data_IF_199371504923
#
_entry.id   IF_199371504923
#
_cell.length_a   1.000
_cell.length_b   1.000
_cell.length_c   1.000
_cell.angle_alpha   90.00
_cell.angle_beta   90.00
_cell.angle_gamma   90.00
#
_symmetry.space_group_name_H-M   'P 1'
#
loop_
_entity.id
_entity.type
_entity.pdbx_description
1 polymer ?
#
# COMPACT_ATOMS: atom_id res chain seq x y z
N UNK A 1 3.74 19.61 -8.98
CA UNK A 1 4.07 18.47 -9.99
C UNK A 1 5.18 17.96 -9.31
N UNK A 2 5.39 16.41 -9.38
CA UNK A 2 6.85 16.10 -8.43
C UNK A 2 7.94 16.14 -9.36
N UNK A 3 9.33 15.98 -9.33
CA UNK A 3 10.79 15.61 -9.90
C UNK A 3 10.34 14.31 -10.34
N UNK A 4 9.30 13.76 -10.09
CA UNK A 4 9.44 12.24 -10.82
C UNK A 4 9.05 12.32 -11.94
N UNK A 5 7.94 13.31 -12.37
CA UNK A 5 7.61 12.96 -13.44
C UNK A 5 8.36 13.79 -14.88
N UNK A 6 9.57 14.60 -14.55
CA UNK A 6 9.99 15.34 -15.38
C UNK A 6 10.80 14.33 -16.66
N UNK A 7 10.46 14.57 -17.57
CA UNK A 7 11.14 13.23 -19.17
C UNK A 7 10.53 12.09 -18.87
N UNK A 8 9.43 12.03 -17.99
CA UNK A 8 8.58 10.40 -17.74
C UNK A 8 7.64 10.49 -18.48
N UNK A 9 6.92 9.20 -19.19
CA UNK A 9 5.24 9.20 -19.05
C UNK A 9 5.10 8.25 -18.22
N UNK A 10 4.26 8.81 -17.36
CA UNK A 10 3.39 8.44 -15.71
C UNK A 10 2.03 8.09 -15.96
N UNK A 11 2.17 6.83 -15.64
CA UNK A 11 0.73 5.96 -16.10
C UNK A 11 0.24 5.62 -14.22
N UNK A 12 -1.41 6.26 -14.27
CA UNK A 12 -1.36 6.13 -12.32
C UNK A 12 -3.00 5.35 -12.65
N UNK A 13 -2.71 4.25 -13.21
CA UNK A 13 -4.32 3.44 -12.84
C UNK A 13 -5.01 3.86 -11.37
N UNK A 14 -6.65 3.90 -12.06
CA UNK A 14 -7.63 4.48 -11.22
C UNK A 14 -8.30 2.95 -10.78
N UNK A 15 -7.72 2.61 -9.27
CA UNK A 15 -8.47 1.18 -9.08
C UNK A 15 -9.91 1.09 -9.13
N UNK A 16 -10.83 -0.06 -9.06
CA UNK A 16 -12.25 0.09 -9.49
C UNK A 16 -12.89 0.79 -8.01
N UNK A 17 -13.90 0.75 -8.66
CA UNK A 17 -14.69 2.26 -7.94
C UNK A 17 -14.49 3.22 -7.21
N UNK A 18 -12.74 3.97 -7.72
CA UNK A 18 -12.25 5.04 -7.30
C UNK A 18 -13.32 5.87 -8.56
N UNK A 19 -13.04 7.19 -8.23
CA UNK A 19 -13.57 8.74 -8.94
C UNK A 19 -12.66 8.15 -10.34
N UNK A 20 -13.50 7.98 -11.66
CA UNK A 20 -13.03 7.89 -12.92
C UNK A 20 -12.97 6.48 -13.13
N UNK A 21 -13.29 5.67 -12.47
CA UNK A 21 -13.09 3.98 -12.62
C UNK A 21 -14.18 3.76 -13.09
N UNK A 22 -14.45 2.43 -13.02
CA UNK A 22 -15.85 1.71 -13.57
C UNK A 22 -16.10 1.07 -11.91
N UNK A 23 -17.49 0.91 -12.24
CA UNK A 23 -18.24 0.30 -10.83
C UNK A 23 -18.34 -0.96 -10.71
N UNK A 24 -18.11 -1.63 -9.15
CA UNK A 24 -18.21 -2.65 -8.95
C UNK A 24 -19.75 -4.02 -9.66
N UNK A 25 -20.09 -4.36 -9.88
CA UNK A 25 -21.10 -5.06 -10.49
C UNK A 25 -21.33 -6.63 -10.19
N UNK A 26 -20.24 -6.78 -9.13
CA UNK A 26 -20.75 -8.39 -8.71
C UNK A 26 -21.45 -8.03 -7.39
N UNK A 27 -21.93 -9.53 -7.29
CA UNK A 27 -22.58 -10.00 -6.13
C UNK A 27 -21.28 -10.02 -4.53
N UNK A 28 -21.63 -9.25 -3.12
CA UNK A 28 -20.67 -9.50 -2.21
C UNK A 28 -19.22 -8.46 -2.66
N UNK A 29 -18.39 -8.98 -1.65
CA UNK A 29 -17.18 -7.88 -1.47
C UNK A 29 -16.38 -7.93 -3.17
N UNK A 30 -16.03 -6.50 -2.94
CA UNK A 30 -15.09 -6.12 -4.40
C UNK A 30 -13.93 -6.48 -3.94
N UNK A 31 -13.77 -7.43 -5.32
CA UNK A 31 -12.48 -8.41 -5.55
C UNK A 31 -10.80 -7.10 -5.86
N UNK A 32 -10.26 -7.51 -4.86
CA UNK A 32 -8.58 -7.00 -5.04
C UNK A 32 -7.91 -7.01 -6.36
N UNK A 33 -8.44 -8.80 -6.52
CA UNK A 33 -7.33 -9.19 -8.01
C UNK A 33 -8.03 -8.24 -8.98
N UNK A 34 -9.44 -7.98 -9.06
CA UNK A 34 -9.38 -6.26 -10.19
C UNK A 34 -8.74 -6.04 -10.26
N UNK A 35 -8.21 -4.73 -9.00
CA UNK A 35 -7.22 -3.63 -9.91
C UNK A 35 -5.79 -4.49 -9.50
N UNK A 36 -5.23 -5.76 -9.19
CA UNK A 36 -4.03 -5.93 -9.90
C UNK A 36 -4.61 -6.58 -11.31
N UNK A 37 -5.40 -7.03 -12.46
CA UNK A 37 -5.80 -7.28 -13.36
C UNK A 37 -5.57 -6.22 -14.09
N UNK A 38 -6.14 -5.19 -13.78
CA UNK A 38 -6.33 -3.34 -14.43
C UNK A 38 -4.63 -3.27 -14.32
N UNK A 39 -3.81 -3.54 -13.64
CA UNK A 39 -2.38 -2.57 -13.29
C UNK A 39 -1.74 -3.77 -14.31
N UNK A 40 -1.60 -5.13 -14.24
CA UNK A 40 -0.91 -5.76 -14.97
C UNK A 40 -1.35 -5.75 -16.57
N UNK A 41 -2.49 -5.30 -16.70
CA UNK A 41 -2.94 -5.10 -18.35
C UNK A 41 -1.96 -3.78 -18.85
N UNK A 42 -2.05 -2.72 -17.87
CA UNK A 42 -1.34 -1.79 -17.93
C UNK A 42 0.50 -1.99 -18.70
N UNK A 43 0.91 -2.58 -17.38
CA UNK A 43 2.33 -3.23 -17.37
C UNK A 43 2.95 -4.14 -18.55
N UNK A 44 1.76 -5.24 -19.34
CA UNK A 44 1.84 -5.62 -20.61
C UNK A 44 1.35 -5.18 -21.59
N UNK A 45 1.00 -4.05 -21.41
CA UNK A 45 0.84 -3.37 -22.96
C UNK A 45 2.01 -2.24 -23.01
N UNK A 46 3.13 -2.54 -22.08
CA UNK A 46 4.39 -1.34 -23.01
C UNK A 46 5.10 -2.34 -22.95
N UNK A 47 5.90 -1.79 -24.11
CA UNK A 47 7.34 -2.27 -25.23
C UNK A 47 8.44 -2.97 -24.05
N UNK A 48 8.55 -1.41 -23.85
CA UNK A 48 9.78 -1.89 -22.72
C UNK A 48 9.34 -1.98 -21.19
N UNK A 49 10.96 -2.27 -20.38
CA UNK A 49 10.89 -2.27 -18.93
C UNK A 49 9.90 -0.73 -18.23
N UNK A 50 9.72 -0.94 -17.20
CA UNK A 50 8.89 0.73 -16.40
C UNK A 50 9.35 0.43 -15.17
N UNK A 51 9.61 1.28 -14.56
CA UNK A 51 9.47 1.68 -13.13
C UNK A 51 8.43 1.51 -12.56
N UNK A 52 7.99 1.11 -11.23
CA UNK A 52 7.07 1.19 -10.44
C UNK A 52 7.04 1.93 -9.25
N UNK A 53 6.51 2.82 -8.76
CA UNK A 53 6.06 3.65 -7.59
C UNK A 53 4.76 3.23 -7.09
N UNK A 54 4.61 3.00 -5.97
CA UNK A 54 3.86 2.32 -4.62
C UNK A 54 3.86 2.68 -3.35
N UNK A 55 3.06 3.15 -2.73
CA UNK A 55 2.65 3.33 -1.17
C UNK A 55 1.51 2.24 -1.21
N UNK A 56 1.56 2.24 0.12
CA UNK A 56 0.27 1.07 0.98
C UNK A 56 -0.12 -0.27 0.14
N UNK A 57 -1.15 -0.23 -0.40
CA UNK A 57 -1.85 -1.21 -1.21
C UNK A 57 -1.42 -1.35 -2.75
N UNK A 58 -0.44 0.16 -3.02
CA UNK A 58 -0.49 0.28 -4.42
C UNK A 58 1.07 -0.46 -4.41
N UNK A 59 2.14 -0.50 -3.54
CA UNK A 59 2.98 -1.18 -3.23
C UNK A 59 3.03 -2.81 -2.82
N UNK A 60 1.79 -3.35 -2.42
CA UNK A 60 1.46 -4.58 -2.36
C UNK A 60 0.98 -5.33 -3.90
N UNK A 61 0.24 -4.41 -4.55
CA UNK A 61 -0.10 -4.57 -5.83
C UNK A 61 1.11 -4.64 -7.03
N UNK A 62 2.18 -3.54 -6.52
CA UNK A 62 3.27 -3.49 -7.08
C UNK A 62 4.34 -5.05 -7.35
N UNK A 63 4.75 -5.45 -5.91
CA UNK A 63 4.99 -6.71 -5.12
C UNK A 63 4.53 -7.45 -6.22
N UNK A 64 2.97 -7.73 -6.28
CA UNK A 64 2.36 -8.48 -7.15
C UNK A 64 2.87 -8.80 -8.35
N UNK A 65 3.03 -7.74 -9.05
CA UNK A 65 3.22 -7.46 -10.73
C UNK A 65 4.81 -8.21 -10.68
N UNK A 66 5.93 -7.40 -9.40
CA UNK A 66 7.10 -8.19 -10.16
C UNK A 66 7.50 -9.52 -9.66
N UNK A 67 6.30 -10.40 -8.53
CA UNK A 67 6.62 -12.17 -8.41
C UNK A 67 6.50 -12.24 -10.01
N UNK A 68 4.98 -11.85 -10.32
CA UNK A 68 4.40 -12.61 -11.83
C UNK A 68 5.14 -12.01 -13.69
N UNK A 69 5.80 -10.73 -13.10
CA UNK A 69 6.23 -10.25 -14.42
C UNK A 69 7.79 -9.20 -14.47
N UNK A 70 8.96 -9.96 -13.78
CA UNK A 70 9.67 -9.74 -13.14
C UNK A 70 10.83 -8.83 -14.23
N UNK A 71 10.90 -9.50 -15.61
CA UNK A 71 11.13 -9.25 -16.54
C UNK A 71 10.80 -7.89 -17.69
N UNK A 72 9.60 -7.67 -16.71
CA UNK A 72 9.19 -5.92 -17.43
C UNK A 72 9.07 -4.92 -16.42
N UNK A 73 10.01 -5.30 -15.26
CA UNK A 73 10.45 -3.66 -14.45
C UNK A 73 11.41 -3.91 -13.91
N UNK A 74 11.98 -2.62 -14.46
CA UNK A 74 13.72 -2.17 -14.42
C UNK A 74 13.86 -1.81 -13.06
N UNK A 75 13.30 -1.20 -11.83
CA UNK A 75 13.45 -1.51 -10.74
C UNK A 75 11.75 -0.35 -9.97
N UNK A 76 12.04 -0.81 -8.39
CA UNK A 76 10.97 -0.19 -7.70
C UNK A 76 11.06 1.12 -6.64
N UNK A 77 9.95 1.84 -6.16
CA UNK A 77 10.48 2.12 -4.96
C UNK A 77 8.89 2.25 -4.10
N UNK A 78 8.54 2.10 -2.87
CA UNK A 78 7.78 2.48 -2.12
C UNK A 78 8.13 2.92 -0.79
N UNK A 79 6.98 3.38 -0.50
CA UNK A 79 6.87 4.03 0.84
C UNK A 79 5.75 2.94 1.26
N UNK A 80 6.23 2.09 3.04
CA UNK A 80 5.28 1.17 3.38
C UNK A 80 4.39 0.81 2.66
N UNK A 81 4.75 -0.66 1.74
CA UNK A 81 3.91 -1.47 1.33
C UNK A 81 2.94 -2.20 1.89
N UNK A 82 1.78 -2.59 2.13
CA UNK A 82 1.22 -2.67 2.81
C UNK A 82 1.37 -4.67 3.00
N UNK A 83 2.26 -5.68 3.51
CA UNK A 83 2.25 -6.86 3.30
C UNK A 83 2.19 -7.53 4.61
N UNK A 84 1.15 -7.42 5.15
CA UNK A 84 0.77 -7.50 6.76
C UNK A 84 0.82 -9.09 6.49
N UNK A 85 0.65 -10.15 5.61
CA UNK A 85 0.57 -11.92 5.86
C UNK A 85 2.25 -12.21 6.28
N UNK A 86 2.85 -10.94 6.02
CA UNK A 86 4.39 -11.66 6.69
C UNK A 86 4.61 -11.56 8.00
N UNK A 87 3.59 -10.59 8.69
CA UNK A 87 3.60 -10.53 10.56
C UNK A 87 3.51 -12.26 10.93
N UNK A 88 3.00 -13.10 10.22
CA UNK A 88 2.51 -14.08 10.35
C UNK A 88 3.72 -15.20 10.68
N UNK A 89 4.62 -14.96 10.66
CA UNK A 89 5.76 -15.02 10.11
C UNK A 89 7.02 -14.64 11.06
N UNK A 90 6.62 -13.24 11.95
CA UNK A 90 7.43 -12.81 12.75
C UNK A 90 7.42 -13.42 14.14
N UNK A 91 9.24 -13.31 14.72
CA UNK A 91 8.90 -14.01 15.94
C UNK A 91 8.32 -12.44 17.50
N UNK A 92 7.62 -11.53 16.68
CA UNK A 92 7.35 -10.82 17.83
C UNK A 92 5.74 -11.31 18.01
N UNK A 93 5.38 -12.14 18.84
CA UNK A 93 4.05 -12.60 18.85
C UNK A 93 3.57 -11.20 20.28
N UNK A 94 4.13 -10.03 20.65
CA UNK A 94 3.52 -8.74 20.70
C UNK A 94 3.02 -8.25 19.80
N UNK A 95 3.89 -8.17 18.54
CA UNK A 95 3.01 -7.24 17.43
C UNK A 95 2.14 -8.14 16.39
N UNK A 96 2.31 -9.06 16.55
CA UNK A 96 0.92 -10.20 16.34
C UNK A 96 -0.30 -9.93 16.95
N UNK A 97 -0.12 -9.67 18.03
CA UNK A 97 -1.18 -9.37 19.00
C UNK A 97 -1.87 -7.94 18.87
N UNK A 98 -1.20 -7.15 18.83
CA UNK A 98 -1.57 -5.51 18.53
C UNK A 98 -2.10 -5.58 17.27
N UNK A 99 -1.58 -6.44 16.06
CA UNK A 99 -2.36 -6.35 15.14
C UNK A 99 -3.73 -6.80 14.99
N UNK A 100 -4.26 -8.14 15.87
CA UNK A 100 -5.09 -9.06 15.92
C UNK A 100 -6.07 -7.73 16.72
N UNK A 101 -5.30 -7.43 17.58
CA UNK A 101 -6.85 -5.95 18.29
C UNK A 101 -7.14 -4.72 17.24
N UNK A 102 -6.40 -4.76 15.85
CA UNK A 102 -6.85 -3.74 14.89
C UNK A 102 -7.26 -4.35 14.10
N UNK A 103 -7.15 -5.61 13.59
CA UNK A 103 -8.11 -6.09 12.82
C UNK A 103 -9.62 -6.59 13.80
N UNK A 104 -9.55 -6.73 14.68
CA UNK A 104 -11.33 -6.62 15.37
C UNK A 104 -11.29 -5.64 15.72
N UNK A 105 -10.85 -4.40 15.88
CA UNK A 105 -11.45 -2.87 15.85
C UNK A 105 -11.86 -3.10 13.94
N UNK A 106 -11.17 -3.25 13.29
CA UNK A 106 -11.85 -2.69 12.14
C UNK A 106 -12.91 -3.49 11.65
N UNK A 107 -13.02 -4.93 12.27
CA UNK A 107 -14.23 -5.77 11.84
C UNK A 107 -15.05 -6.28 12.79
N UNK A 108 -15.18 -5.84 13.60
CA UNK A 108 -16.08 -5.75 14.95
C UNK A 108 -17.50 -5.80 14.32
N UNK A 109 -18.40 -6.91 14.47
CA UNK A 109 -19.67 -7.17 14.26
C UNK A 109 -20.30 -5.98 14.47
N UNK A 110 -21.37 -5.66 13.80
CA UNK A 110 -22.14 -4.55 13.99
C UNK A 110 -21.57 -3.45 13.79
N UNK A 111 -20.61 -3.14 13.15
CA UNK A 111 -19.75 -1.53 13.54
C UNK A 111 -20.48 -1.25 12.38
N UNK A 112 -20.75 0.13 12.28
CA UNK A 112 -20.99 0.76 11.62
C UNK A 112 -20.15 1.18 10.44
N UNK A 113 -20.74 1.83 9.02
CA UNK A 113 -19.29 1.91 8.16
C UNK A 113 -18.70 3.19 8.31
N UNK A 114 -19.40 3.89 8.99
CA UNK A 114 -18.48 5.26 9.00
C UNK A 114 -17.30 5.04 10.56
N UNK A 115 -18.05 4.42 11.62
CA UNK A 115 -16.72 4.00 12.94
C UNK A 115 -15.61 3.35 11.87
N UNK A 116 -15.50 1.82 11.04
CA UNK A 116 -14.89 1.57 10.19
C UNK A 116 -13.78 2.91 9.50
N UNK A 117 -14.30 4.05 9.15
CA UNK A 117 -13.82 4.60 8.17
C UNK A 117 -12.86 5.82 8.89
N UNK A 118 -13.61 5.73 10.53
CA UNK A 118 -13.02 6.42 11.68
C UNK A 118 -12.15 6.09 12.22
N UNK A 119 -12.15 4.51 12.37
CA UNK A 119 -10.77 3.79 12.88
C UNK A 119 -9.88 3.64 12.63
N UNK A 120 -10.05 3.31 10.86
CA UNK A 120 -8.95 3.51 9.69
C UNK A 120 -8.20 4.46 9.53
N UNK A 121 -8.99 5.81 9.02
CA UNK A 121 -8.18 7.13 9.21
C UNK A 121 -7.72 7.40 10.39
N UNK A 122 -7.62 7.09 11.56
CA UNK A 122 -7.12 7.70 12.80
C UNK A 122 -5.81 6.45 13.02
N UNK A 123 -6.17 5.53 12.71
CA UNK A 123 -4.88 4.33 12.72
C UNK A 123 -3.81 5.11 12.33
N UNK A 124 -4.08 5.40 10.64
CA UNK A 124 -2.95 5.73 10.04
C UNK A 124 -2.21 7.66 9.89
N UNK A 125 -3.36 7.90 10.87
CA UNK A 125 -2.93 9.10 11.20
C UNK A 125 -2.70 9.82 12.43
N UNK A 126 -3.33 10.37 13.13
CA UNK A 126 -3.64 10.52 15.08
C UNK A 126 -5.18 10.48 15.55
N UNK A 127 -5.67 9.79 16.84
CA UNK A 127 -6.56 10.15 17.01
C UNK A 127 -7.47 11.28 16.83
N UNK A 128 -8.51 10.98 16.03
CA UNK A 128 -9.32 12.79 15.38
C UNK A 128 -9.23 13.05 14.62
N UNK A 129 -8.31 12.16 13.98
CA UNK A 129 -7.79 12.75 12.69
C UNK A 129 -9.35 12.72 11.32
N UNK A 130 -10.01 11.80 11.46
CA UNK A 130 -11.40 11.55 11.21
C UNK A 130 -12.59 12.92 11.08
N UNK A 131 -12.65 12.98 12.49
CA UNK A 131 -13.59 14.08 12.82
C UNK A 131 -13.04 15.67 12.43
N UNK A 132 -11.86 15.69 12.67
CA UNK A 132 -11.09 16.56 12.03
C UNK A 132 -11.14 17.26 10.35
N UNK A 133 -11.66 16.39 9.73
CA UNK A 133 -11.85 15.74 8.38
C UNK A 133 -12.79 17.15 7.77
N UNK A 134 -12.93 17.97 6.83
CA UNK A 134 -13.53 18.86 5.99
C UNK A 134 -14.93 17.84 5.48
N UNK A 135 -15.96 18.23 6.03
CA UNK A 135 -17.16 17.27 5.41
C UNK A 135 -17.16 16.69 3.71
N UNK A 136 -16.69 17.32 3.00
CA UNK A 136 -16.83 17.18 1.85
C UNK A 136 -15.48 16.07 1.51
N UNK A 137 -14.82 15.86 2.75
CA UNK A 137 -13.51 14.95 2.48
C UNK A 137 -14.08 13.70 2.66
N UNK A 138 -14.69 13.79 3.79
CA UNK A 138 -15.45 12.61 4.70
C UNK A 138 -16.79 11.90 3.92
N UNK A 139 -17.53 12.87 3.22
CA UNK A 139 -18.60 12.28 1.60
C UNK A 139 -17.69 11.11 0.61
N UNK A 140 -16.59 11.55 0.17
CA UNK A 140 -15.44 11.10 -0.69
C UNK A 140 -15.44 9.72 0.07
N UNK A 141 -15.03 9.42 0.94
CA UNK A 141 -14.49 8.89 2.07
C UNK A 141 -15.58 7.96 2.12
N UNK A 142 -16.68 8.22 2.76
CA UNK A 142 -18.29 7.48 2.60
C UNK A 142 -18.64 6.46 1.28
N UNK A 143 -18.48 7.25 0.39
CA UNK A 143 -18.74 6.88 -0.99
C UNK A 143 -17.74 5.70 -1.64
N UNK A 144 -16.62 5.93 -1.10
CA UNK A 144 -15.03 4.55 -1.25
C UNK A 144 -15.50 3.68 -0.18
N UNK A 145 -16.08 3.90 0.87
CA UNK A 145 -16.08 3.01 1.93
C UNK A 145 -16.36 1.52 1.39
N UNK A 146 -16.92 0.83 0.93
CA UNK A 146 -17.37 -0.81 0.47
C UNK A 146 -15.52 -1.12 -0.25
N UNK A 147 -15.37 -0.16 -1.02
CA UNK A 147 -14.06 -0.80 -1.64
C UNK A 147 -12.41 -0.44 -0.62
N UNK A 148 -12.76 0.89 -0.08
CA UNK A 148 -11.55 0.87 1.00
C UNK A 148 -11.39 -0.63 2.24
N UNK A 149 -12.89 -0.91 2.90
CA UNK A 149 -13.21 -2.32 3.12
C UNK A 149 -13.13 -3.17 2.85
N UNK A 150 -13.33 -3.70 1.34
CA UNK A 150 -12.64 -4.64 0.58
C UNK A 150 -11.29 -4.90 0.93
N UNK A 151 -10.37 -3.64 0.75
CA UNK A 151 -9.12 -3.69 0.06
C UNK A 151 -8.20 -3.68 1.49
N UNK A 152 -9.12 -3.49 2.52
CA UNK A 152 -8.55 -3.42 4.33
C UNK A 152 -8.75 -5.27 4.68
N UNK A 153 -9.50 -5.28 4.74
CA UNK A 153 -10.30 -6.62 4.94
C UNK A 153 -8.88 -8.28 4.23
N UNK A 154 -8.98 -7.29 2.74
CA UNK A 154 -7.93 -8.30 1.84
C UNK A 154 -6.49 -8.79 2.57
N UNK A 155 -5.99 -7.35 3.09
CA UNK A 155 -4.67 -7.44 3.53
C UNK A 155 -4.79 -7.84 4.77
N UNK A 156 -5.48 -7.40 5.85
CA UNK A 156 -5.57 -7.86 7.15
C UNK A 156 -5.71 -9.57 7.27
N UNK A 157 -6.36 -10.25 6.25
CA UNK A 157 -6.45 -11.57 6.30
C UNK A 157 -5.50 -11.96 4.92
N UNK A 158 -4.53 -11.67 4.52
CA UNK A 158 -3.53 -12.20 3.82
C UNK A 158 -2.72 -12.94 4.62
N UNK A 159 -1.75 -14.03 3.89
CA UNK A 159 -1.36 -15.36 4.63
C UNK A 159 0.11 -15.10 4.24
N UNK A 160 0.23 -14.37 2.92
CA UNK A 160 1.74 -14.36 2.09
C UNK A 160 2.61 -14.28 3.11
N UNK A 161 3.35 -14.94 3.13
CA UNK A 161 5.02 -15.01 4.09
C UNK A 161 5.52 -14.42 2.87
N UNK A 162 6.62 -13.94 3.69
CA UNK A 162 7.91 -13.11 3.19
C UNK A 162 8.84 -13.86 2.61
N UNK A 163 8.84 -15.14 2.37
CA UNK A 163 9.44 -16.20 1.26
C UNK A 163 8.88 -16.17 0.09
N UNK A 164 7.82 -15.78 -0.17
CA UNK A 164 7.20 -15.05 -1.39
C UNK A 164 7.70 -14.21 -2.05
N UNK A 165 8.19 -13.40 -1.34
CA UNK A 165 8.74 -12.69 -2.28
C UNK A 165 10.18 -12.14 -2.25
N UNK A 166 11.01 -13.65 -1.92
CA UNK A 166 12.55 -14.05 -2.72
C UNK A 166 13.07 -14.21 -3.38
N UNK A 167 12.13 -14.61 -4.26
CA UNK A 167 12.44 -14.45 -6.19
C UNK A 167 12.53 -13.13 -6.95
N UNK A 168 12.03 -11.50 -6.04
CA UNK A 168 12.33 -10.72 -6.69
C UNK A 168 14.01 -10.01 -6.86
N UNK A 169 14.28 -10.40 -7.56
CA UNK A 169 15.58 -9.67 -8.24
C UNK A 169 15.78 -8.00 -8.87
N UNK A 170 14.46 -7.50 -8.11
CA UNK A 170 14.71 -6.32 -9.41
C UNK A 170 14.42 -4.63 -8.23
N UNK A 171 15.37 -4.00 -8.72
CA UNK A 171 16.27 -3.20 -7.60
C UNK A 171 15.04 -2.70 -6.67
N UNK A 172 14.82 -2.63 -5.35
CA UNK A 172 13.79 -2.33 -4.57
C UNK A 172 14.30 -0.95 -3.73
N UNK A 173 14.05 0.10 -3.87
CA UNK A 173 13.89 1.11 -2.26
C UNK A 173 12.27 0.88 -1.83
N UNK A 174 12.77 0.29 -0.63
CA UNK A 174 11.68 0.54 0.58
C UNK A 174 11.86 2.01 1.13
N UNK A 175 11.02 3.17 1.23
CA UNK A 175 10.88 4.13 2.42
C UNK A 175 10.23 3.91 3.93
N UNK A 176 10.69 3.98 4.90
CA UNK A 176 10.26 3.66 6.21
C UNK A 176 10.16 4.75 6.97
N UNK A 177 9.26 4.85 8.09
CA UNK A 177 8.91 6.00 8.88
C UNK A 177 9.14 5.40 10.26
N UNK A 178 10.05 5.94 11.50
CA UNK A 178 9.54 5.12 12.82
C UNK A 178 8.66 6.09 13.28
N UNK A 179 7.79 6.59 12.88
CA UNK A 179 6.33 7.19 13.51
C UNK A 179 4.94 6.15 12.59
N UNK A 180 5.24 5.36 12.09
CA UNK A 180 4.42 4.19 11.77
C UNK A 180 4.35 3.54 12.42
N UNK A 181 3.00 2.69 12.76
CA UNK A 181 2.96 1.37 13.77
C UNK A 181 3.35 0.50 13.58
N UNK A 182 4.08 0.15 15.25
CA UNK A 182 4.62 -1.08 15.05
C UNK A 182 5.08 -2.43 14.18
N UNK A 183 3.90 -2.88 14.25
CA UNK A 183 3.53 -3.78 13.14
C UNK A 183 3.79 -3.63 11.50
N UNK A 184 3.32 -2.48 11.42
CA UNK A 184 3.47 -2.03 9.72
C UNK A 184 5.41 -1.98 9.74
N UNK A 185 5.86 -1.22 10.54
CA UNK A 185 7.18 -1.14 10.04
C UNK A 185 7.77 -2.58 10.49
N UNK A 186 7.23 -3.71 10.95
CA UNK A 186 8.26 -4.92 10.79
C UNK A 186 7.40 -5.74 10.11
N UNK A 187 6.37 -5.48 9.08
CA UNK A 187 6.03 -6.21 8.26
C UNK A 187 6.82 -5.85 6.95
N UNK A 188 7.08 -4.60 6.92
CA UNK A 188 8.33 -3.98 5.96
C UNK A 188 9.29 -4.38 6.28
N UNK A 189 9.84 -4.67 7.20
CA UNK A 189 11.46 -4.92 7.96
C UNK A 189 11.15 -6.76 7.64
N UNK A 190 10.52 -7.49 7.73
CA UNK A 190 10.47 -8.76 7.10
C UNK A 190 10.27 -9.18 5.86
N UNK A 191 9.95 -7.95 4.85
CA UNK A 191 10.03 -7.89 3.61
C UNK A 191 11.46 -7.91 3.01
N UNK A 192 11.95 -6.76 3.33
CA UNK A 192 13.14 -5.90 3.38
C UNK A 192 13.88 -7.42 3.01
N UNK A 193 13.98 -8.00 4.33
CA UNK A 193 15.25 -9.08 4.65
C UNK A 193 15.67 -10.06 3.55
N UNK A 194 14.30 -10.34 2.93
CA UNK A 194 14.22 -11.63 2.01
C UNK A 194 14.55 -11.14 0.43
N UNK A 195 13.90 -9.55 0.50
CA UNK A 195 14.71 -9.28 -1.11
C UNK A 195 15.81 -8.98 -1.48
N UNK A 196 16.36 -9.97 -2.55
CA UNK A 196 17.75 -9.91 -2.49
C UNK A 196 18.35 -8.77 -2.72
N UNK A 197 17.44 -7.76 -3.16
CA UNK A 197 18.53 -6.38 -3.82
C UNK A 197 17.48 -5.39 -3.80
N UNK A 198 17.28 -5.31 -2.29
CA UNK A 198 16.33 -4.51 -1.02
C UNK A 198 17.30 -3.09 -0.50
N UNK A 199 17.11 -1.70 -0.95
CA UNK A 199 17.56 -0.73 0.19
C UNK A 199 16.01 -0.36 0.73
N UNK A 200 16.92 0.32 2.31
CA UNK A 200 15.64 0.50 2.92
C UNK A 200 16.41 2.09 3.11
N UNK A 201 15.11 2.92 3.46
CA UNK A 201 15.60 4.65 3.81
C UNK A 201 14.84 4.42 5.22
N UNK A 202 14.85 5.67 6.00
CA UNK A 202 14.16 5.94 7.12
C UNK A 202 13.81 7.30 6.42
N UNK A 203 12.45 7.86 6.69
CA UNK A 203 11.81 9.12 6.19
C UNK A 203 10.59 9.50 7.15
N UNK A 204 10.89 11.11 7.77
CA UNK A 204 9.40 11.24 7.97
C UNK A 204 7.96 10.93 8.03
N UNK A 205 7.23 11.10 8.65
CA UNK A 205 5.90 11.64 8.69
C UNK A 205 5.02 10.18 8.52
N UNK A 206 5.34 9.47 9.01
CA UNK A 206 4.34 8.08 9.20
C UNK A 206 4.18 7.48 7.97
N UNK A 207 3.04 6.45 7.42
CA UNK A 207 2.40 5.98 6.83
C UNK A 207 2.20 6.90 5.85
N UNK A 208 1.44 8.00 6.23
CA UNK A 208 0.85 9.22 5.27
C UNK A 208 1.83 9.85 4.64
N UNK A 209 3.38 9.95 5.25
CA UNK A 209 4.60 10.79 4.69
C UNK A 209 5.01 11.02 3.40
N UNK A 210 3.99 10.43 2.56
CA UNK A 210 4.23 10.67 1.16
C UNK A 210 3.13 11.67 0.73
N UNK A 211 2.12 12.32 1.25
CA UNK A 211 1.65 13.12 1.34
C UNK A 211 1.49 14.58 2.44
N UNK A 212 1.59 14.00 3.87
CA UNK A 212 1.96 15.36 5.01
C UNK A 212 3.49 15.44 4.94
N UNK A 213 4.37 15.16 4.45
CA UNK A 213 6.09 15.39 4.42
C UNK A 213 6.33 15.02 3.21
N UNK A 214 5.41 15.28 1.89
CA UNK A 214 5.89 15.23 0.63
C UNK A 214 7.46 15.80 0.05
N UNK A 215 7.52 16.70 0.49
CA UNK A 215 8.96 17.55 0.50
C UNK A 215 10.15 16.94 0.77
N UNK A 216 10.08 15.98 1.78
CA UNK A 216 10.83 15.12 2.57
C UNK A 216 10.91 13.84 1.98
N UNK A 217 9.72 13.37 1.86
CA UNK A 217 9.65 11.70 1.14
C UNK A 217 10.52 11.51 -0.41
N UNK A 218 9.48 12.27 -1.07
CA UNK A 218 9.24 12.19 -2.41
C UNK A 218 11.18 12.13 -2.93
N UNK A 219 11.61 13.19 -2.32
CA UNK A 219 13.29 13.07 -2.88
C UNK A 219 13.91 11.42 -2.76
N UNK A 220 13.59 11.12 -2.10
CA UNK A 220 14.11 9.89 -1.80
C UNK A 220 13.69 9.02 -3.06
N UNK A 221 12.76 8.81 -3.40
CA UNK A 221 11.75 7.87 -4.38
C UNK A 221 12.29 8.39 -5.53
N UNK A 222 12.63 10.19 -5.77
CA UNK A 222 12.92 10.57 -7.13
C UNK A 222 14.48 9.79 -7.36
N UNK A 223 15.41 9.93 -6.17
CA UNK A 223 16.27 9.97 -6.59
C UNK A 223 16.72 8.32 -6.86
N UNK A 224 15.75 7.61 -6.34
CA UNK A 224 16.03 5.92 -6.63
C UNK A 224 15.77 5.61 -7.97
N UNK A 225 14.73 6.06 -8.50
CA UNK A 225 13.97 6.01 -10.15
C UNK A 225 14.72 6.41 -11.00
N UNK A 226 15.41 7.47 -10.61
CA UNK A 226 16.41 8.23 -11.63
C UNK A 226 17.81 8.08 -11.73
N UNK A 227 18.06 6.95 -10.45
CA UNK A 227 19.65 6.46 -10.72
C UNK A 227 19.73 5.53 -11.57
#
# INVERSE_FOLDING_TARGET
>A
MFPLIEGRRVMCPHYLCYPKSGQWKGDGDIDSWTDYLAAERILLGEEGKVDILGHSYGGFIGLMLAVNHPDKIRRMAFHEPTVWGCLQHTEREDLKNEFGEVVETFFTEGLEPEDFLRDFVDYWNVPGAWDSMLDNRRDMWRELQPKILSEVRMLCYDRTPPSFYAEIKIPILITLSDETPPHQFEACSLLSRVLPDARVEYVPGGHMGVITKSSEVMPHLAEWLNS
#
